data_IF_810829074003
#
_entry.id   IF_810829074003
#
_cell.length_a   1.000
_cell.length_b   1.000
_cell.length_c   1.000
_cell.angle_alpha   90.00
_cell.angle_beta   90.00
_cell.angle_gamma   90.00
#
_symmetry.space_group_name_H-M   'P 1'
#
loop_
_entity.id
_entity.type
_entity.pdbx_description
1 polymer ?
#
# COMPACT_ATOMS: atom_id res chain seq x y z
N UNK A 1 3.18 25.55 0.37
CA UNK A 1 2.17 24.97 0.05
C UNK A 1 2.50 23.26 -0.23
N UNK A 2 2.21 22.18 0.20
CA UNK A 2 2.51 20.67 0.33
C UNK A 2 2.16 20.50 -1.17
N UNK A 3 2.98 19.57 -1.92
CA UNK A 3 2.66 18.96 -3.14
C UNK A 3 2.77 17.39 -3.19
N UNK A 4 1.82 16.67 -3.45
CA UNK A 4 1.91 15.26 -3.74
C UNK A 4 2.23 14.73 -5.28
N UNK A 5 3.15 13.70 -5.67
CA UNK A 5 4.02 13.11 -6.47
C UNK A 5 3.69 12.18 -6.55
N UNK A 6 3.76 11.33 -7.75
CA UNK A 6 3.62 9.63 -7.59
C UNK A 6 4.55 9.50 -9.02
N UNK A 7 5.24 8.70 -8.88
CA UNK A 7 5.89 7.83 -9.91
C UNK A 7 5.41 6.70 -10.22
N UNK A 8 5.36 6.21 -11.31
CA UNK A 8 4.53 4.39 -11.59
C UNK A 8 5.81 4.16 -12.21
N UNK A 9 5.90 2.84 -11.68
CA UNK A 9 5.94 1.31 -12.22
C UNK A 9 5.95 0.45 -12.12
N UNK A 10 6.65 -0.57 -13.40
CA UNK A 10 6.74 -1.78 -13.70
C UNK A 10 7.05 -2.72 -12.90
N UNK A 11 7.82 -2.56 -12.47
CA UNK A 11 9.14 -3.51 -11.58
C UNK A 11 9.42 -2.89 -10.50
N UNK A 12 9.62 -3.64 -9.14
CA UNK A 12 9.54 -3.34 -8.15
C UNK A 12 10.94 -2.94 -7.45
N UNK A 13 12.25 -3.77 -8.24
CA UNK A 13 13.37 -3.11 -8.06
C UNK A 13 13.74 -1.43 -8.58
N UNK A 14 13.16 -1.27 -9.65
CA UNK A 14 13.23 0.10 -10.24
C UNK A 14 12.65 1.06 -9.00
N UNK A 15 11.42 1.00 -8.73
CA UNK A 15 10.43 1.41 -7.82
C UNK A 15 11.27 1.58 -6.43
N UNK A 16 11.99 0.62 -5.66
CA UNK A 16 12.61 0.71 -4.62
C UNK A 16 14.34 0.86 -4.65
N UNK A 17 14.70 1.36 -5.94
CA UNK A 17 16.06 1.82 -6.71
C UNK A 17 15.71 3.45 -6.39
N UNK A 18 14.69 3.94 -7.25
CA UNK A 18 14.18 5.46 -6.77
C UNK A 18 14.17 6.10 -5.66
N UNK A 19 13.06 4.87 -4.58
CA UNK A 19 12.70 5.25 -3.33
C UNK A 19 13.67 5.67 -2.67
N UNK A 20 15.23 4.22 -2.68
CA UNK A 20 16.28 4.37 -1.92
C UNK A 20 16.94 5.91 -1.92
N UNK A 21 17.23 6.27 -3.50
CA UNK A 21 17.82 7.66 -3.62
C UNK A 21 16.99 8.56 -3.17
N UNK A 22 15.76 8.70 -3.49
CA UNK A 22 14.70 9.75 -2.81
C UNK A 22 15.36 9.89 -1.39
N UNK A 23 15.29 8.91 -0.09
CA UNK A 23 15.37 8.83 0.79
C UNK A 23 16.72 9.09 0.86
N UNK A 24 17.76 8.69 0.26
CA UNK A 24 19.20 9.44 0.82
C UNK A 24 19.73 10.83 0.62
N UNK A 25 19.28 11.60 -0.51
CA UNK A 25 18.96 12.60 -0.35
C UNK A 25 17.69 14.04 0.43
N UNK A 26 17.11 13.04 1.49
CA UNK A 26 15.99 13.12 2.59
C UNK A 26 14.76 14.03 1.36
N UNK A 27 14.62 13.77 0.33
CA UNK A 27 13.62 14.29 -0.46
C UNK A 27 12.13 14.23 -0.12
N UNK A 28 11.42 15.24 0.32
CA UNK A 28 10.13 15.16 0.72
C UNK A 28 9.78 14.71 1.83
N UNK A 29 8.63 15.01 2.97
CA UNK A 29 8.21 15.17 4.08
C UNK A 29 7.46 13.62 4.12
N UNK A 30 7.65 13.01 3.56
CA UNK A 30 6.68 11.49 3.00
C UNK A 30 7.42 11.13 1.91
N UNK A 31 7.76 9.90 1.82
CA UNK A 31 7.79 9.19 1.05
C UNK A 31 7.53 7.22 1.56
N UNK A 32 7.18 6.74 0.06
CA UNK A 32 6.67 5.21 0.28
C UNK A 32 6.33 4.71 -1.06
N UNK A 33 6.10 3.62 -1.19
CA UNK A 33 6.47 2.61 -2.54
C UNK A 33 5.14 2.06 -1.73
N UNK A 34 3.76 1.69 -3.23
CA UNK A 34 2.80 1.22 -2.69
C UNK A 34 2.77 0.73 -4.00
N UNK A 35 2.16 -0.92 -3.85
CA UNK A 35 1.34 -1.65 -4.69
C UNK A 35 -0.44 -0.85 -5.55
N UNK A 36 -0.20 -1.37 -6.82
CA UNK A 36 -1.21 -1.06 -7.91
C UNK A 36 -2.69 -1.69 -6.97
N UNK A 37 -2.37 -2.88 -6.44
CA UNK A 37 -3.56 -3.90 -5.68
C UNK A 37 -3.46 -3.24 -4.14
N UNK A 38 -2.46 -2.82 -3.60
CA UNK A 38 -3.14 -1.99 -2.34
C UNK A 38 -3.50 -0.88 -2.65
N UNK A 39 -3.51 0.09 -4.05
CA UNK A 39 -4.22 1.00 -4.03
C UNK A 39 -5.57 1.01 -4.44
N UNK A 40 -5.62 -0.19 -4.93
CA UNK A 40 -6.85 -0.97 -5.37
C UNK A 40 -8.28 -1.21 -4.52
N UNK A 41 -7.20 -1.70 -3.45
CA UNK A 41 -8.15 -2.28 -2.27
C UNK A 41 -8.26 -1.27 -1.65
N UNK A 42 -7.79 -0.08 -1.20
CA UNK A 42 -7.61 0.83 -0.59
C UNK A 42 -8.90 2.16 -0.97
N UNK A 43 -8.84 2.18 -2.71
CA UNK A 43 -8.91 3.31 -3.40
C UNK A 43 -10.75 2.57 -3.82
N UNK A 44 -11.13 1.37 -3.92
CA UNK A 44 -12.24 0.83 -4.38
C UNK A 44 -13.33 0.22 -3.26
N UNK A 45 -14.65 0.60 -3.76
CA UNK A 45 -15.33 0.74 -2.77
C UNK A 45 -16.43 -0.24 -2.74
N UNK A 46 -15.84 -1.69 -3.30
CA UNK A 46 -16.53 -2.93 -4.10
C UNK A 46 -14.91 -4.03 -3.95
N UNK A 47 -15.49 -5.50 -4.26
CA UNK A 47 -14.57 -6.05 -4.39
C UNK A 47 -14.36 -6.40 -5.81
N UNK A 48 -15.67 -6.11 -6.60
CA UNK A 48 -15.41 -6.18 -7.98
C UNK A 48 -14.69 -4.99 -8.37
N UNK A 49 -14.95 -3.74 -7.94
CA UNK A 49 -14.11 -2.57 -8.54
C UNK A 49 -12.81 -2.70 -8.30
N UNK A 50 -12.03 -3.49 -6.95
CA UNK A 50 -11.05 -3.68 -6.38
C UNK A 50 -10.13 -4.57 -7.87
N UNK A 51 -10.93 -5.70 -7.82
CA UNK A 51 -10.61 -6.63 -9.07
C UNK A 51 -10.29 -5.84 -10.55
N UNK A 52 -11.46 -5.28 -10.91
CA UNK A 52 -11.83 -4.86 -12.18
C UNK A 52 -9.80 -3.70 -12.29
N UNK A 53 -10.07 -2.84 -11.18
CA UNK A 53 -9.30 -1.57 -11.40
C UNK A 53 -7.66 -2.39 -11.24
N UNK A 54 -7.40 -3.31 -9.85
CA UNK A 54 -6.06 -4.66 -10.07
C UNK A 54 -5.75 -4.93 -11.68
N UNK A 55 -6.54 -5.69 -12.54
CA UNK A 55 -6.45 -6.33 -13.85
C UNK A 55 -6.21 -5.31 -14.87
N UNK A 56 -6.95 -3.73 -14.75
CA UNK A 56 -6.93 -2.58 -15.79
C UNK A 56 -5.36 -2.38 -15.19
N UNK A 57 -4.74 -2.27 -14.25
CA UNK A 57 -3.32 -1.61 -13.66
C UNK A 57 -2.62 -2.93 -14.55
N UNK A 58 -2.61 -4.11 -14.17
CA UNK A 58 -1.69 -5.01 -14.59
C UNK A 58 -1.53 -5.43 -15.67
N UNK A 59 -2.75 -5.66 -16.51
CA UNK A 59 -3.02 -5.62 -17.39
C UNK A 59 -2.42 -4.94 -18.66
N UNK A 60 -3.32 -3.63 -18.90
CA UNK A 60 -2.82 -2.56 -19.75
C UNK A 60 -2.14 -1.65 -19.66
N UNK A 61 -1.80 -1.36 -18.23
CA UNK A 61 -1.02 -0.47 -17.72
C UNK A 61 0.38 -0.54 -17.49
N UNK A 62 0.61 -1.81 -17.47
CA UNK A 62 1.54 -2.26 -16.81
C UNK A 62 2.39 -1.48 -15.56
N UNK A 63 1.53 -1.25 -15.19
CA UNK A 63 0.88 -0.14 -13.66
C UNK A 63 0.97 -1.12 -12.10
N UNK A 64 2.37 -1.52 -11.91
CA UNK A 64 2.16 -2.73 -10.60
C UNK A 64 2.59 -1.48 -8.99
N UNK A 65 3.64 -0.94 -9.44
CA UNK A 65 3.97 -0.18 -8.31
C UNK A 65 4.49 1.45 -8.21
N UNK A 66 3.99 2.31 -7.19
CA UNK A 66 3.52 3.63 -7.20
C UNK A 66 4.83 4.16 -6.36
N UNK A 67 6.16 5.19 -6.55
CA UNK A 67 6.72 5.82 -5.68
C UNK A 67 5.55 6.96 -5.28
N UNK A 68 5.27 7.33 -3.71
CA UNK A 68 4.48 8.50 -3.34
C UNK A 68 5.35 9.11 -2.88
N UNK A 69 5.36 10.59 -3.12
CA UNK A 69 6.17 11.46 -2.17
C UNK A 69 5.44 12.92 -2.45
N UNK A 70 5.48 13.45 -0.70
CA UNK A 70 4.67 14.54 -0.18
C UNK A 70 5.49 15.45 0.00
N UNK A 71 6.01 16.18 -0.01
CA UNK A 71 6.95 17.43 -0.62
C UNK A 71 6.29 18.94 -0.65
N UNK A 72 7.75 19.59 -0.97
CA UNK A 72 7.76 20.92 -1.49
C UNK A 72 7.94 21.06 -2.97
N UNK A 73 7.78 22.65 -3.43
CA UNK A 73 7.98 22.30 -5.18
C UNK A 73 9.24 22.57 -4.84
N UNK A 74 10.15 22.68 -4.25
CA UNK A 74 11.69 21.98 -4.58
C UNK A 74 11.99 20.40 -4.90
N UNK A 75 10.99 19.54 -3.94
CA UNK A 75 11.39 18.45 -3.99
C UNK A 75 10.43 17.92 -5.50
N UNK A 76 9.59 18.14 -5.54
CA UNK A 76 8.70 18.05 -6.84
C UNK A 76 9.97 18.19 -8.16
N UNK A 77 10.37 19.08 -8.33
CA UNK A 77 11.62 19.47 -9.22
C UNK A 77 12.43 18.24 -9.51
N UNK A 78 13.10 17.83 -8.15
CA UNK A 78 13.93 16.77 -7.75
C UNK A 78 13.11 15.29 -8.40
N UNK A 79 12.34 15.09 -7.89
CA UNK A 79 11.51 13.80 -8.89
C UNK A 79 11.52 13.87 -9.85
N UNK A 80 11.12 15.72 -10.58
CA UNK A 80 10.88 15.42 -12.17
C UNK A 80 12.10 15.31 -12.63
N UNK A 81 12.95 14.95 -12.33
CA UNK A 81 14.57 15.62 -12.88
C UNK A 81 14.81 13.99 -12.70
N UNK A 82 14.56 12.78 -11.91
CA UNK A 82 14.93 11.64 -11.91
C UNK A 82 13.50 10.74 -12.41
N UNK A 83 12.79 10.68 -12.90
CA UNK A 83 11.73 10.00 -12.99
C UNK A 83 11.03 10.57 -14.34
N UNK A 84 10.96 9.71 -15.51
CA UNK A 84 10.75 10.09 -16.68
C UNK A 84 9.40 10.38 -17.32
N UNK A 85 8.54 9.87 -16.48
CA UNK A 85 7.51 11.01 -16.06
C UNK A 85 6.74 10.61 -14.75
N UNK A 86 5.44 11.39 -13.85
CA UNK A 86 5.04 11.41 -12.93
C UNK A 86 3.70 11.43 -13.29
N UNK A 87 2.86 11.14 -12.07
CA UNK A 87 1.92 11.60 -11.67
C UNK A 87 1.70 12.43 -10.62
N UNK A 88 0.57 13.61 -10.97
CA UNK A 88 0.27 14.79 -10.05
C UNK A 88 -0.79 14.73 -9.10
N UNK A 89 -1.25 14.98 -8.37
CA UNK A 89 -2.25 14.94 -7.23
C UNK A 89 -4.00 14.77 -8.07
N UNK A 90 -3.72 15.51 -8.93
CA UNK A 90 -4.81 16.14 -9.81
C UNK A 90 -5.70 14.40 -10.28
N UNK A 91 -4.47 14.14 -11.25
CA UNK A 91 -4.34 12.98 -12.03
C UNK A 91 -4.96 11.41 -10.94
N UNK A 92 -4.18 11.53 -9.75
CA UNK A 92 -4.31 10.49 -8.67
C UNK A 92 -5.81 10.47 -8.07
N UNK A 93 -6.08 11.74 -7.81
CA UNK A 93 -7.60 12.22 -7.53
C UNK A 93 -8.41 11.41 -8.56
N UNK A 94 -8.34 12.03 -9.59
CA UNK A 94 -9.33 11.31 -10.97
C UNK A 94 -9.36 10.08 -10.91
N UNK A 95 -7.94 9.00 -10.84
CA UNK A 95 -8.21 8.06 -11.09
C UNK A 95 -8.81 7.34 -9.59
N UNK A 96 -8.46 7.90 -8.20
CA UNK A 96 -9.21 7.41 -7.21
C UNK A 96 -10.81 7.68 -7.06
N UNK A 97 -11.29 8.93 -7.83
CA UNK A 97 -12.66 9.23 -7.68
C UNK A 97 -13.20 8.34 -8.81
N UNK A 98 -12.30 8.11 -10.10
CA UNK A 98 -13.45 7.37 -11.10
C UNK A 98 -12.90 6.09 -10.94
N UNK A 99 -12.31 5.41 -10.21
CA UNK A 99 -12.16 4.29 -9.97
C UNK A 99 -13.31 3.07 -10.09
N UNK A 100 -14.61 3.23 -10.25
CA UNK A 100 -15.50 2.91 -10.21
C UNK A 100 -16.14 2.84 -11.89
N UNK A 101 -15.79 4.22 -12.24
CA UNK A 101 -15.90 4.30 -13.65
C UNK A 101 -14.68 3.83 -14.44
N UNK A 102 -13.71 3.32 -13.70
CA UNK A 102 -12.54 3.20 -14.83
C UNK A 102 -12.74 1.62 -14.77
N UNK A 103 -13.42 0.66 -13.97
CA UNK A 103 -13.77 -0.71 -13.78
C UNK A 103 -14.74 -0.66 -15.20
N UNK A 104 -16.04 0.32 -15.71
CA UNK A 104 -16.33 0.08 -16.97
C UNK A 104 -15.60 0.54 -18.07
N UNK A 105 -14.66 1.02 -18.13
CA UNK A 105 -13.27 0.83 -19.21
C UNK A 105 -12.38 -0.75 -19.25
N UNK A 106 -12.91 -1.75 -18.72
CA UNK A 106 -12.43 -3.14 -18.65
C UNK A 106 -12.53 -3.64 -20.32
N UNK A 107 -12.01 -4.00 -20.77
CA UNK A 107 -11.94 -4.62 -22.43
C UNK A 107 -12.36 -3.34 -23.84
N UNK A 108 -12.55 -1.96 -22.87
CA UNK A 108 -12.45 -1.29 -24.14
C UNK A 108 -11.48 -0.92 -25.07
N UNK A 109 -11.92 -0.40 -26.08
CA UNK A 109 -10.81 -0.70 -27.20
C UNK A 109 -9.62 0.58 -26.90
N UNK A 110 -10.28 1.88 -26.13
CA UNK A 110 -8.91 2.40 -25.66
C UNK A 110 -7.75 2.11 -24.45
N UNK A 111 -7.97 0.87 -24.06
CA UNK A 111 -7.53 -0.24 -23.31
C UNK A 111 -6.33 -1.34 -24.00
N UNK A 112 -7.13 -1.89 -25.17
CA UNK A 112 -6.33 -2.51 -26.00
C UNK A 112 -5.30 -2.12 -26.82
N UNK A 113 -5.57 -0.66 -27.55
CA UNK A 113 -4.79 0.23 -27.75
C UNK A 113 -3.57 0.46 -26.67
N UNK A 114 -3.99 0.97 -25.79
CA UNK A 114 -2.90 1.27 -24.89
C UNK A 114 -2.34 -0.34 -24.60
N UNK A 115 -2.37 -1.26 -24.18
CA UNK A 115 -1.94 -2.26 -23.98
C UNK A 115 -1.00 -2.77 -24.93
N UNK A 116 -1.48 -2.21 -26.03
CA UNK A 116 -0.18 -2.49 -27.60
C UNK A 116 1.25 -1.61 -27.53
N UNK A 117 0.83 -0.43 -26.53
CA UNK A 117 2.08 0.29 -26.80
C UNK A 117 2.98 -0.16 -26.03
N UNK A 118 4.27 0.21 -26.48
CA UNK A 118 5.91 -0.67 -26.10
C UNK A 118 5.95 -0.03 -24.17
N UNK A 119 5.40 1.29 -24.19
CA UNK A 119 6.09 1.31 -23.10
C UNK A 119 4.24 2.54 -22.60
N UNK A 120 3.09 1.52 -22.24
CA UNK A 120 1.48 2.01 -21.59
C UNK A 120 1.84 2.90 -20.52
N UNK A 121 3.14 2.91 -19.49
CA UNK A 121 3.15 3.75 -18.56
C UNK A 121 3.90 5.18 -18.99
N UNK A 122 4.35 5.48 -19.78
CA UNK A 122 4.97 6.39 -20.65
C UNK A 122 3.72 7.33 -21.13
N UNK A 123 2.86 6.15 -22.20
CA UNK A 123 1.85 6.93 -23.10
C UNK A 123 0.44 7.32 -22.42
N UNK A 124 0.54 6.53 -21.40
CA UNK A 124 -0.58 7.66 -20.27
C UNK A 124 0.02 8.54 -19.67
N UNK A 125 1.29 8.56 -18.98
CA UNK A 125 1.71 9.80 -18.06
C UNK A 125 2.89 11.14 -18.65
N UNK A 126 2.92 10.59 -19.96
CA UNK A 126 3.84 11.98 -20.58
C UNK A 126 3.60 11.91 -21.59
N UNK A 127 2.34 11.14 -22.74
CA UNK A 127 2.12 10.78 -23.70
C UNK A 127 0.65 11.16 -23.99
N UNK A 128 -0.05 10.89 -25.47
CA UNK A 128 -1.20 11.51 -26.27
C UNK A 128 -2.21 10.88 -25.48
N UNK A 129 -2.07 9.50 -24.66
CA UNK A 129 -3.56 8.94 -24.08
C UNK A 129 -3.73 9.90 -22.47
N UNK A 130 -2.33 10.40 -22.19
CA UNK A 130 -3.33 11.25 -21.08
C UNK A 130 -4.29 11.79 -20.83
N UNK A 131 -4.73 12.41 -22.10
CA UNK A 131 -5.86 13.63 -22.16
C UNK A 131 -7.47 12.62 -22.27
N UNK A 132 -6.93 11.72 -22.74
CA UNK A 132 -7.94 10.21 -23.05
C UNK A 132 -8.49 9.55 -21.65
N UNK A 133 -7.61 9.21 -21.31
CA UNK A 133 -7.32 8.72 -19.50
C UNK A 133 -8.65 9.78 -18.78
N UNK A 134 -7.91 11.26 -18.51
CA UNK A 134 -8.33 12.30 -17.79
C UNK A 134 -10.15 12.20 -18.82
N UNK A 135 -10.30 12.69 -19.64
CA UNK A 135 -11.64 12.55 -20.04
C UNK A 135 -12.74 11.16 -19.94
N UNK A 136 -11.77 10.20 -19.52
CA UNK A 136 -12.64 8.75 -19.21
C UNK A 136 -13.28 8.42 -17.96
N UNK A 137 -11.75 9.49 -17.17
CA UNK A 137 -12.44 9.19 -15.65
C UNK A 137 -13.03 10.31 -15.11
N UNK A 138 -13.94 11.13 -15.80
CA UNK A 138 -14.80 12.21 -15.58
C UNK A 138 -15.42 12.18 -14.55
N UNK A 139 -15.21 12.75 -12.98
CA UNK A 139 -15.44 12.54 -11.92
C UNK A 139 -17.05 12.89 -11.56
N UNK A 140 -17.90 12.60 -12.35
CA UNK A 140 -19.35 13.43 -11.58
C UNK A 140 -20.04 12.10 -11.16
N UNK A 141 -20.30 12.73 -9.65
CA UNK A 141 -20.90 11.75 -8.66
C UNK A 141 -22.18 10.85 -8.98
N UNK A 142 -22.93 11.36 -10.00
CA UNK A 142 -23.73 10.65 -10.48
C UNK A 142 -23.76 9.63 -11.46
N UNK A 143 -22.43 9.40 -12.08
CA UNK A 143 -22.03 8.64 -13.23
C UNK A 143 -21.51 7.94 -12.60
N UNK A 144 -20.48 8.20 -11.39
CA UNK A 144 -20.23 7.13 -10.40
C UNK A 144 -21.23 6.19 -9.66
N UNK A 145 -22.08 6.78 -9.08
CA UNK A 145 -23.05 6.25 -8.36
C UNK A 145 -23.76 5.11 -8.98
N UNK A 146 -23.92 5.12 -10.51
CA UNK A 146 -24.77 4.05 -11.46
C UNK A 146 -23.92 3.15 -11.37
N UNK A 147 -22.54 2.92 -11.10
CA UNK A 147 -21.87 1.89 -10.89
C UNK A 147 -22.41 0.72 -9.60
N UNK A 148 -22.84 1.43 -8.49
CA UNK A 148 -23.15 0.22 -7.53
C UNK A 148 -24.80 0.30 -7.85
N UNK A 149 -24.95 -0.81 -6.46
CA UNK A 149 -26.25 -1.38 -6.77
C UNK A 149 -27.44 -0.67 -6.24
N UNK A 150 -28.24 0.08 -6.40
CA UNK A 150 -29.37 1.03 -5.99
C UNK A 150 -29.80 1.54 -5.18
N UNK A 151 -29.47 0.13 -4.20
CA UNK A 151 -29.22 0.80 -2.33
C UNK A 151 -28.18 1.60 -1.60
N UNK A 152 -27.59 1.64 -2.79
CA UNK A 152 -25.78 1.96 -2.04
C UNK A 152 -25.34 3.05 -2.83
N UNK A 153 -26.72 3.51 -4.72
CA UNK A 153 -26.41 4.43 -4.95
C UNK A 153 -26.68 6.13 -4.41
N UNK A 154 -27.04 6.26 -3.47
CA UNK A 154 -26.99 7.58 -2.54
C UNK A 154 -26.37 7.71 -1.86
N UNK A 155 -25.87 6.47 -0.94
CA UNK A 155 -24.38 6.59 -0.19
C UNK A 155 -23.35 7.08 -0.81
N UNK A 156 -23.09 6.80 -2.08
CA UNK A 156 -21.88 7.12 -3.00
C UNK A 156 -21.90 8.30 -3.42
N UNK A 157 -23.45 8.59 -4.02
CA UNK A 157 -23.24 9.87 -4.59
C UNK A 157 -22.98 11.08 -3.50
N UNK A 158 -23.23 10.89 -2.27
CA UNK A 158 -23.41 11.85 -1.36
C UNK A 158 -21.54 11.75 -1.32
N UNK A 159 -21.07 10.77 -0.61
CA UNK A 159 -19.88 10.41 -0.28
C UNK A 159 -18.55 11.28 -1.36
N UNK A 160 -18.92 11.14 -2.64
CA UNK A 160 -18.30 11.69 -4.04
C UNK A 160 -18.34 13.20 -4.24
N UNK A 161 -19.71 13.89 -3.72
CA UNK A 161 -20.07 15.02 -4.31
C UNK A 161 -19.56 16.29 -2.55
N UNK A 162 -18.81 15.49 -1.77
CA UNK A 162 -18.27 16.43 -0.94
C UNK A 162 -16.81 16.10 -1.02
N UNK A 163 -16.06 17.71 -1.31
CA UNK A 163 -14.51 17.87 -1.66
C UNK A 163 -13.64 17.26 -0.77
N UNK A 164 -14.20 17.08 0.49
CA UNK A 164 -13.37 16.47 2.13
C UNK A 164 -13.02 15.33 1.81
N UNK A 165 -14.02 14.31 1.42
CA UNK A 165 -14.32 12.74 1.10
C UNK A 165 -13.55 12.98 0.39
N UNK A 166 -12.87 13.68 -0.65
CA UNK A 166 -12.60 13.14 -1.87
C UNK A 166 -10.53 13.92 -1.91
N UNK A 167 -10.41 13.93 -0.83
CA UNK A 167 -8.66 14.50 -0.10
C UNK A 167 -8.60 13.53 -0.22
N UNK A 168 -7.01 13.34 -1.05
CA UNK A 168 -6.65 11.77 -0.95
C UNK A 168 -5.88 11.71 0.46
N UNK A 169 -5.62 12.86 1.32
CA UNK A 169 -5.09 12.45 2.77
C UNK A 169 -5.71 11.55 3.37
N UNK A 170 -6.88 12.09 3.34
CA UNK A 170 -8.52 11.90 4.23
C UNK A 170 -9.18 10.59 3.90
N UNK A 171 -9.18 10.10 2.04
CA UNK A 171 -9.84 9.21 1.44
C UNK A 171 -8.92 7.96 2.43
N UNK A 172 -7.80 7.82 2.68
CA UNK A 172 -7.51 6.67 3.45
C UNK A 172 -8.07 6.62 4.94
N UNK A 173 -8.09 7.54 5.32
CA UNK A 173 -7.98 7.49 6.96
C UNK A 173 -9.83 7.15 6.99
N UNK A 174 -10.69 7.80 6.36
CA UNK A 174 -11.94 7.75 6.47
C UNK A 174 -12.81 7.03 5.84
N UNK A 175 -12.56 6.62 4.34
CA UNK A 175 -13.06 5.62 4.15
C UNK A 175 -12.32 4.44 3.93
N UNK A 176 -11.56 3.20 4.75
CA UNK A 176 -10.61 2.81 4.63
C UNK A 176 -11.62 1.39 5.58
N UNK A 177 -12.05 1.87 7.13
CA UNK A 177 -12.54 1.17 7.82
C UNK A 177 -14.13 0.95 7.15
N UNK A 178 -15.04 2.06 7.41
CA UNK A 178 -16.63 1.90 6.81
C UNK A 178 -16.99 0.70 5.50
N UNK A 179 -15.98 1.59 4.31
CA UNK A 179 -16.46 0.93 3.21
C UNK A 179 -15.38 -0.91 3.25
N UNK A 180 -14.23 -0.93 4.35
CA UNK A 180 -13.56 -2.26 4.31
C UNK A 180 -14.93 -3.34 4.81
N UNK A 181 -15.75 -2.48 5.87
CA UNK A 181 -16.52 -3.49 6.44
C UNK A 181 -17.99 -3.82 5.57
N UNK A 182 -18.16 -2.57 4.92
CA UNK A 182 -19.33 -2.61 3.70
C UNK A 182 -19.32 -4.19 2.97
N UNK A 183 -17.55 -3.91 2.52
CA UNK A 183 -17.12 -5.19 1.38
C UNK A 183 -17.04 -6.29 2.18
N UNK A 184 -17.13 -6.63 3.63
CA UNK A 184 -16.68 -8.14 4.19
C UNK A 184 -15.43 -7.89 4.32
N UNK A 185 -14.67 -7.07 3.76
CA UNK A 185 -12.87 -7.35 3.37
C UNK A 185 -12.26 -6.57 3.96
N UNK A 186 -12.01 -7.16 5.00
CA UNK A 186 -10.38 -6.39 6.89
C UNK A 186 -9.25 -7.18 6.28
N UNK A 187 -8.43 -6.57 6.66
CA UNK A 187 -7.42 -6.56 6.31
C UNK A 187 -6.40 -6.94 7.70
N UNK A 188 -5.05 -7.75 8.01
CA UNK A 188 -4.41 -7.71 8.69
C UNK A 188 -2.67 -7.89 8.35
N UNK A 189 -2.20 -6.10 8.76
CA UNK A 189 -0.99 -5.74 8.26
C UNK A 189 0.68 -6.19 8.71
N UNK A 190 1.21 -7.42 8.97
CA UNK A 190 1.87 -7.50 9.76
C UNK A 190 3.21 -6.58 9.27
N UNK A 191 4.06 -6.08 9.81
CA UNK A 191 5.08 -5.09 9.16
C UNK A 191 6.51 -5.24 9.67
N UNK A 192 7.65 -4.42 9.94
CA UNK A 192 8.87 -4.38 10.36
C UNK A 192 9.60 -4.19 9.33
N UNK A 193 10.79 -3.01 10.42
CA UNK A 193 11.98 -2.76 10.03
C UNK A 193 13.17 -3.60 9.32
N UNK A 194 13.30 -3.64 7.79
CA UNK A 194 14.36 -4.31 7.29
C UNK A 194 15.28 -3.46 6.93
N UNK A 195 16.63 -4.05 6.86
CA UNK A 195 17.52 -3.54 6.35
C UNK A 195 18.03 -3.18 5.10
N UNK A 196 17.78 -2.11 4.41
CA UNK A 196 17.96 -1.14 2.82
C UNK A 196 18.93 -1.79 2.33
N UNK A 197 20.51 -2.19 2.58
CA UNK A 197 21.77 -2.18 2.29
C UNK A 197 21.71 -3.26 0.46
N UNK A 198 20.88 -3.75 0.43
CA UNK A 198 21.31 -4.83 -0.47
C UNK A 198 19.48 -5.19 -0.85
N UNK A 199 19.13 -4.83 -1.87
CA UNK A 199 17.76 -4.89 -3.11
C UNK A 199 17.25 -6.12 -2.99
N UNK A 200 18.01 -7.62 -2.81
CA UNK A 200 18.01 -8.52 -2.62
C UNK A 200 16.86 -9.03 -1.18
N UNK A 201 17.61 -8.33 -0.44
CA UNK A 201 17.33 -8.87 0.60
C UNK A 201 15.74 -8.22 1.00
N UNK A 202 15.21 -6.99 0.61
CA UNK A 202 14.26 -6.39 0.67
C UNK A 202 13.09 -7.41 -0.13
N UNK A 203 13.53 -7.80 -1.32
CA UNK A 203 13.00 -8.87 -1.63
C UNK A 203 12.61 -10.12 -1.81
N UNK A 204 13.47 -10.56 -0.88
CA UNK A 204 13.32 -12.07 -0.40
C UNK A 204 12.43 -11.86 0.83
N UNK A 205 12.10 -10.85 1.91
CA UNK A 205 11.24 -10.14 2.50
C UNK A 205 10.32 -9.97 2.06
N UNK A 206 9.74 -9.35 0.99
CA UNK A 206 8.19 -8.96 0.58
C UNK A 206 8.08 -10.78 -0.02
N UNK A 207 9.16 -11.84 -0.59
CA UNK A 207 8.75 -13.27 -1.29
C UNK A 207 8.15 -13.93 0.15
N UNK A 208 8.62 -13.62 0.91
CA UNK A 208 8.21 -14.18 2.13
C UNK A 208 7.33 -14.15 2.67
N UNK A 209 6.30 -12.90 2.73
CA UNK A 209 5.64 -12.57 3.03
C UNK A 209 4.19 -13.50 2.06
N UNK A 210 4.96 -13.05 0.54
CA UNK A 210 3.71 -13.83 -0.46
C UNK A 210 3.65 -15.21 0.20
N UNK A 211 4.73 -15.91 0.19
CA UNK A 211 5.13 -17.41 0.54
C UNK A 211 3.83 -18.16 1.62
N UNK A 212 3.94 -17.29 2.58
CA UNK A 212 2.80 -17.00 3.39
C UNK A 212 1.40 -17.19 3.16
N UNK A 213 1.17 -15.97 2.58
CA UNK A 213 0.01 -16.03 2.25
C UNK A 213 -1.01 -16.69 1.34
N UNK A 214 0.21 -17.06 0.52
CA UNK A 214 -0.01 -18.52 -0.90
C UNK A 214 -0.29 -19.91 -0.01
N UNK A 215 0.72 -20.05 0.93
CA UNK A 215 0.54 -21.14 2.01
C UNK A 215 -0.97 -21.57 2.84
N UNK A 216 -1.62 -20.58 3.24
CA UNK A 216 -3.02 -20.70 3.72
C UNK A 216 -3.97 -19.76 3.06
N UNK A 217 -3.62 -19.35 1.70
CA UNK A 217 -4.64 -19.57 0.67
C UNK A 217 -5.45 -18.30 0.85
N UNK A 218 -5.04 -17.07 1.27
CA UNK A 218 -5.52 -15.76 1.54
C UNK A 218 -5.02 -14.98 0.16
N UNK A 219 -5.77 -13.73 0.18
CA UNK A 219 -5.73 -13.06 -0.64
C UNK A 219 -4.37 -12.19 -0.13
N UNK A 220 -3.40 -11.86 -0.35
CA UNK A 220 -2.40 -10.87 0.00
C UNK A 220 -1.35 -9.81 -1.28
N UNK A 221 -1.32 -8.67 -0.09
CA UNK A 221 -0.28 -7.73 -1.11
C UNK A 221 0.52 -6.96 -0.03
N UNK A 222 1.41 -6.68 -1.00
CA UNK A 222 2.62 -5.79 -0.69
C UNK A 222 1.51 -4.45 -0.22
N UNK A 223 1.48 -3.64 1.22
CA UNK A 223 0.71 -2.86 1.35
C UNK A 223 1.86 -1.60 1.09
N UNK A 224 2.73 -1.13 1.94
CA UNK A 224 3.51 0.08 1.66
C UNK A 224 5.04 -0.20 1.91
N UNK A 225 5.90 0.29 1.35
CA UNK A 225 7.68 0.36 1.56
C UNK A 225 7.91 1.90 2.19
N UNK A 226 8.41 2.21 3.05
CA UNK A 226 8.88 3.53 3.47
C UNK A 226 10.34 3.81 4.13
N UNK A 227 10.68 5.09 3.32
CA UNK A 227 12.02 4.69 3.81
C UNK A 227 12.32 5.22 5.08
N UNK A 228 13.73 4.44 6.17
CA UNK A 228 13.87 5.28 7.23
C UNK A 228 15.11 5.46 7.43
N UNK A 229 15.71 6.55 8.30
CA UNK A 229 17.07 6.60 8.23
C UNK A 229 18.01 7.14 7.00
N UNK A 230 17.25 7.97 6.48
CA UNK A 230 17.49 8.38 4.64
C UNK A 230 18.17 6.89 3.99
N UNK A 231 17.03 5.84 3.98
CA UNK A 231 17.25 4.79 3.40
C UNK A 231 18.15 3.72 3.73
N UNK A 232 18.47 4.17 4.91
CA UNK A 232 19.56 2.53 5.00
C UNK A 232 18.49 1.78 5.81
N UNK A 233 17.59 1.79 6.45
CA UNK A 233 16.44 0.91 6.60
C UNK A 233 15.20 1.65 6.01
N UNK A 234 14.25 0.46 5.76
CA UNK A 234 12.53 0.62 5.67
C UNK A 234 11.85 0.36 6.45
N UNK A 235 10.23 0.14 6.74
CA UNK A 235 9.72 0.10 7.34
C UNK A 235 8.48 -0.29 6.08
N UNK A 236 7.97 -1.77 6.17
CA UNK A 236 7.48 -2.23 5.56
C UNK A 236 6.10 -3.29 6.05
N UNK A 237 5.09 -2.75 5.69
CA UNK A 237 3.74 -3.31 5.78
C UNK A 237 3.16 -4.42 4.72
N UNK A 238 2.67 -5.76 5.10
CA UNK A 238 1.98 -6.22 4.44
C UNK A 238 0.99 -6.89 4.29
N UNK A 239 -0.12 -6.53 3.39
CA UNK A 239 -1.55 -6.94 4.17
C UNK A 239 -2.32 -8.47 3.73
N UNK A 240 -2.79 -9.19 4.26
CA UNK A 240 -3.45 -10.08 4.34
C UNK A 240 -4.96 -9.62 4.26
N UNK A 241 -5.82 -10.37 3.43
CA UNK A 241 -7.01 -10.00 3.21
C UNK A 241 -8.24 -10.99 4.09
N UNK A 242 -9.09 -10.75 4.23
CA UNK A 242 -10.10 -11.52 5.25
C UNK A 242 -11.59 -11.39 4.99
N UNK A 243 -12.66 -11.73 4.78
CA UNK A 243 -13.98 -11.79 5.45
C UNK A 243 -13.91 -11.83 6.98
N UNK A 244 -14.22 -10.89 7.72
CA UNK A 244 -14.20 -10.47 9.28
C UNK A 244 -15.58 -11.43 9.45
N UNK A 245 -16.42 -11.41 8.95
CA UNK A 245 -17.68 -12.36 9.62
C UNK A 245 -17.56 -14.06 8.58
N UNK A 246 -16.32 -14.71 8.75
CA UNK A 246 -15.82 -15.70 8.61
C UNK A 246 -14.85 -16.46 9.47
N UNK A 247 -15.61 -17.31 10.30
CA UNK A 247 -14.58 -17.54 11.15
C UNK A 247 -13.30 -18.75 11.03
N UNK A 248 -13.29 -19.14 10.10
CA UNK A 248 -12.26 -20.15 9.39
C UNK A 248 -11.35 -19.19 9.01
N UNK A 249 -11.92 -18.12 8.36
CA UNK A 249 -10.98 -17.04 7.35
C UNK A 249 -9.83 -16.22 9.05
N UNK A 250 -10.99 -16.17 10.22
CA UNK A 250 -10.13 -15.66 11.31
C UNK A 250 -9.18 -16.08 11.93
N UNK A 251 -9.36 -17.82 12.06
CA UNK A 251 -8.38 -18.76 12.36
C UNK A 251 -6.76 -18.48 11.11
N UNK A 252 -7.61 -18.43 10.22
CA UNK A 252 -5.77 -18.39 9.30
C UNK A 252 -5.38 -17.62 9.44
N UNK A 253 -6.03 -16.02 9.49
CA UNK A 253 -5.41 -15.01 9.38
C UNK A 253 -4.36 -14.66 10.64
N UNK A 254 -4.74 -15.79 11.88
CA UNK A 254 -4.00 -15.49 13.46
C UNK A 254 -2.85 -16.47 13.01
N UNK A 255 -2.99 -17.57 12.21
CA UNK A 255 -1.85 -18.50 12.08
C UNK A 255 -1.01 -18.23 11.12
N UNK A 256 -1.15 -17.41 9.94
CA UNK A 256 -0.59 -16.54 9.32
C UNK A 256 0.33 -15.16 9.75
N UNK A 257 -0.62 -14.23 10.85
CA UNK A 257 0.69 -13.46 11.53
C UNK A 257 1.47 -13.92 12.65
N UNK A 258 1.11 -15.07 12.88
CA UNK A 258 2.00 -15.90 13.70
C UNK A 258 3.42 -16.56 13.28
N UNK A 259 2.63 -17.35 11.98
CA UNK A 259 4.10 -17.80 11.11
C UNK A 259 5.18 -16.38 10.45
N UNK A 260 4.47 -15.22 9.80
CA UNK A 260 4.88 -14.12 9.20
C UNK A 260 5.95 -13.64 10.18
N UNK A 261 5.56 -13.48 11.81
CA UNK A 261 6.30 -12.61 12.51
C UNK A 261 7.69 -13.36 12.68
N UNK A 262 7.22 -15.11 13.01
CA UNK A 262 8.47 -16.17 13.34
C UNK A 262 9.58 -15.61 12.15
N UNK A 263 9.12 -15.39 10.83
CA UNK A 263 9.97 -15.96 9.54
C UNK A 263 11.00 -14.62 9.52
N UNK A 264 9.81 -13.39 9.97
CA UNK A 264 10.50 -11.96 9.66
C UNK A 264 11.61 -12.10 11.16
N UNK A 265 11.70 -12.77 11.97
CA UNK A 265 12.90 -12.67 12.87
C UNK A 265 13.94 -13.70 12.85
N UNK A 266 13.72 -14.90 11.86
CA UNK A 266 14.89 -15.68 11.49
C UNK A 266 14.99 -14.81 10.33
N UNK A 267 14.34 -13.84 9.42
CA UNK A 267 15.47 -13.06 8.82
C UNK A 267 16.33 -11.89 9.07
N UNK A 268 15.81 -11.80 10.16
CA UNK A 268 17.15 -10.39 10.73
C UNK A 268 16.36 -9.17 10.78
N UNK A 269 14.78 -9.55 11.52
CA UNK A 269 13.69 -8.25 11.14
C UNK A 269 14.60 -7.44 12.71
N UNK A 270 14.36 -6.18 12.55
CA UNK A 270 14.85 -5.31 12.98
C UNK A 270 13.65 -5.23 14.30
N UNK A 271 13.81 -5.59 16.08
CA UNK A 271 13.08 -5.37 16.76
C UNK A 271 12.64 -4.08 17.29
N UNK A 272 11.25 -3.96 16.81
CA UNK A 272 10.71 -2.33 17.46
C UNK A 272 9.98 -2.60 18.64
N UNK A 273 9.74 -0.99 19.12
CA UNK A 273 9.28 -1.10 20.56
C UNK A 273 7.30 -1.97 20.47
N UNK A 274 6.63 -1.58 19.20
CA UNK A 274 5.78 -2.36 18.52
C UNK A 274 5.68 -4.03 18.90
N UNK A 275 6.78 -4.74 18.61
CA UNK A 275 7.25 -6.02 18.93
C UNK A 275 7.04 -6.83 20.46
N UNK A 276 7.74 -5.49 20.61
CA UNK A 276 7.56 -5.96 22.60
C UNK A 276 5.98 -5.78 23.20
N UNK A 277 5.20 -4.41 22.63
CA UNK A 277 3.59 -4.83 23.22
C UNK A 277 2.89 -6.07 22.46
N UNK A 278 3.02 -6.30 21.38
CA UNK A 278 2.88 -7.53 21.04
C UNK A 278 3.11 -8.86 21.97
N UNK A 279 4.04 -8.83 21.95
CA UNK A 279 4.68 -9.61 22.61
C UNK A 279 3.89 -10.15 24.44
N UNK A 280 3.77 -8.98 24.72
CA UNK A 280 3.31 -9.19 26.16
C UNK A 280 1.53 -9.08 25.93
N UNK A 281 0.80 -8.93 25.06
CA UNK A 281 -0.56 -9.30 24.38
C UNK A 281 -0.99 -10.30 23.96
N UNK A 282 0.59 -11.09 23.71
CA UNK A 282 0.54 -12.82 22.85
C UNK A 282 1.19 -13.76 24.08
N UNK A 283 1.29 -13.06 26.05
CA UNK A 283 2.00 -13.84 26.78
C UNK A 283 0.95 -14.96 27.15
N UNK A 284 -0.27 -14.95 26.72
CA UNK A 284 -1.11 -16.20 27.89
C UNK A 284 -0.96 -17.86 26.96
N UNK A 285 0.00 -17.96 25.97
CA UNK A 285 0.08 -19.28 26.03
C UNK A 285 0.58 -19.30 24.48
N UNK A 286 1.81 -20.00 24.27
CA UNK A 286 2.82 -20.34 23.48
C UNK A 286 3.72 -19.89 22.44
N UNK A 287 3.99 -18.41 22.37
CA UNK A 287 4.85 -17.72 21.27
C UNK A 287 6.27 -17.30 21.90
N UNK A 288 6.99 -18.06 22.54
CA UNK A 288 8.20 -17.64 22.75
C UNK A 288 8.86 -17.22 21.46
N UNK A 289 8.87 -16.09 21.11
CA UNK A 289 9.58 -15.52 20.07
C UNK A 289 11.29 -15.75 20.67
N UNK A 290 11.67 -16.65 19.46
CA UNK A 290 13.16 -16.62 19.86
C UNK A 290 13.43 -14.77 19.88
N UNK A 291 14.51 -14.37 21.18
CA UNK A 291 15.36 -13.82 21.05
C UNK A 291 16.55 -13.27 20.02
N UNK A 292 16.25 -12.90 19.07
CA UNK A 292 17.26 -12.57 18.13
C UNK A 292 18.91 -12.75 18.26
N UNK A 293 19.16 -13.74 18.07
CA UNK A 293 20.87 -13.57 17.78
C UNK A 293 21.70 -12.90 17.92
N UNK A 294 22.42 -12.50 18.85
CA UNK A 294 22.75 -11.07 18.56
C UNK A 294 22.44 -9.79 19.80
N UNK A 295 21.75 -10.09 20.11
CA UNK A 295 20.61 -8.83 20.97
C UNK A 295 21.56 -9.53 22.48
N UNK A 296 22.23 -8.59 23.24
CA UNK A 296 22.93 -8.85 24.65
C UNK A 296 21.92 -8.94 25.88
N UNK A 297 22.25 -9.47 26.50
CA UNK A 297 20.72 -9.82 27.98
C UNK A 297 21.12 -8.17 28.70
N UNK A 298 22.24 -7.69 28.39
CA UNK A 298 22.31 -6.59 28.92
C UNK A 298 20.92 -5.52 28.25
N UNK A 299 21.34 -5.22 26.48
CA UNK A 299 20.33 -4.93 26.15
C UNK A 299 18.85 -4.97 26.12
N UNK A 300 18.38 -6.16 26.64
CA UNK A 300 17.60 -6.75 26.73
C UNK A 300 17.02 -5.94 27.88
N UNK A 301 17.98 -6.14 28.76
CA UNK A 301 17.21 -5.59 30.48
C UNK A 301 17.22 -3.87 30.30
N UNK A 302 18.01 -3.35 29.45
CA UNK A 302 18.06 -1.86 29.31
C UNK A 302 16.62 -1.49 28.69
N UNK A 303 16.18 -2.02 27.60
CA UNK A 303 14.66 -2.29 27.11
C UNK A 303 13.77 -2.55 27.72
N UNK A 304 13.65 -3.70 28.58
CA UNK A 304 13.00 -3.37 29.88
C UNK A 304 12.25 -2.46 30.89
N UNK A 305 13.59 -2.01 31.12
CA UNK A 305 13.15 -1.30 32.16
C UNK A 305 13.16 0.21 31.62
N UNK A 306 13.50 0.66 30.28
CA UNK A 306 12.89 1.68 30.17
C UNK A 306 11.54 1.91 29.46
N UNK A 307 10.97 0.44 28.93
CA UNK A 307 9.28 0.14 28.88
C UNK A 307 8.57 -0.15 30.23
N UNK A 308 9.18 -0.40 30.79
CA UNK A 308 8.67 -0.67 32.37
C UNK A 308 8.57 0.89 33.24
N UNK A 309 9.30 1.93 33.12
CA UNK A 309 9.63 3.47 32.53
C UNK A 309 9.05 4.09 32.52
N UNK A 310 8.24 3.90 30.98
CA UNK A 310 7.29 4.42 30.38
C UNK A 310 5.99 3.93 30.57
N UNK A 311 5.87 2.78 30.59
CA UNK A 311 4.00 1.99 30.79
C UNK A 311 3.41 1.80 31.95
N UNK A 312 4.57 2.13 32.95
CA UNK A 312 4.42 1.50 34.67
C UNK A 312 4.37 -0.09 34.52
N UNK A 313 3.98 -0.27 35.90
CA UNK A 313 4.14 -1.83 36.42
C UNK A 313 3.28 -2.10 35.57
N UNK A 314 3.26 -3.07 35.00
CA UNK A 314 1.99 -4.15 34.40
C UNK A 314 1.81 -5.11 35.02
#
# INVERSE_FOLDING_TARGET
DEIAIFVPFTDLKDALSMMLKLGRRDVGLSLAILSAKYLAEFLSPTPQITKDFEDICKKYMKLNWVVSVVGTKDDQKIVEEMADYTMDQSLLKSLILGAPRFSTLKDSEFLKVLSEEEDPLKALFAGPMRKHLEKSLDPSPEQIAKVYDKDLQDFFKKVYSKPEMTDIVWLHAFRILPTRMLRQRMFMGPGGSIWTGDINHVLNWIQMFADVGDKYNLEHSLGFITPLDHGNFAYMEYDYFYDHNDPELGSKISKTFIETMQQSYAMGKVVTLLDYLFKGMYRKEHVLYPVPEGISEEDQTVFKELLESVLGEW
#
